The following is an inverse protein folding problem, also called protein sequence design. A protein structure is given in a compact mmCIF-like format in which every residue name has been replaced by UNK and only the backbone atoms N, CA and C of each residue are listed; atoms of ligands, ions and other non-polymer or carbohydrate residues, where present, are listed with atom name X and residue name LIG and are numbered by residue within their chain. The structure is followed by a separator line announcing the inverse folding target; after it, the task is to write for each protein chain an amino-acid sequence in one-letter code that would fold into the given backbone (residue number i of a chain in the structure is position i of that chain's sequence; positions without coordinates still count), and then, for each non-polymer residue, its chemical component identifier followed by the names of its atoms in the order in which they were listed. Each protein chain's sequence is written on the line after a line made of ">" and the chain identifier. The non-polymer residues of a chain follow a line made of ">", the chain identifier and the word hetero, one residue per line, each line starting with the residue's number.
data_IF_607872307377
#
_entry.id   IF_607872307377
#
_cell.length_a   1.000
_cell.length_b   1.000
_cell.length_c   1.000
_cell.angle_alpha   90.00
_cell.angle_beta   90.00
_cell.angle_gamma   90.00
#
_symmetry.space_group_name_H-M   'P 1'
#
loop_
_entity.id
_entity.type
_entity.pdbx_description
1 polymer ?
#
# COMPACT_ATOMS: atom_id res chain seq x y z
N UNK A 1 -8.26 -20.99 20.45
CA UNK A 1 -7.34 -19.89 20.32
C UNK A 1 -7.49 -19.29 20.83
N UNK A 2 -6.08 -18.49 21.35
CA UNK A 2 -5.91 -16.78 21.89
C UNK A 2 -6.33 -16.25 21.08
N UNK A 3 -7.40 -14.54 21.87
CA UNK A 3 -7.59 -13.64 20.55
C UNK A 3 -6.21 -12.70 20.09
N UNK A 4 -6.26 -11.99 19.51
CA UNK A 4 -5.38 -11.27 19.16
C UNK A 4 -5.33 -10.29 20.18
N UNK A 5 -3.95 -10.11 20.46
CA UNK A 5 -3.82 -8.26 21.44
C UNK A 5 -4.44 -7.01 20.88
N UNK A 6 -4.62 -6.20 22.01
CA UNK A 6 -5.48 -5.25 21.41
C UNK A 6 -4.45 -4.28 20.53
N UNK A 7 -4.96 -3.44 19.84
CA UNK A 7 -4.15 -2.78 19.19
C UNK A 7 -4.27 -1.17 19.22
N UNK A 8 -3.27 -0.26 19.66
CA UNK A 8 -2.73 1.08 19.77
C UNK A 8 -3.43 2.03 18.35
N UNK A 9 -4.28 2.94 18.98
CA UNK A 9 -4.26 4.18 17.83
C UNK A 9 -3.81 5.26 18.54
N UNK A 10 -4.50 5.96 17.70
CA UNK A 10 -3.63 7.60 18.15
C UNK A 10 -4.07 7.86 19.69
N UNK A 11 -5.61 7.54 19.86
CA UNK A 11 -6.03 8.22 20.80
C UNK A 11 -6.52 6.87 22.30
N UNK A 12 -6.44 6.20 21.47
CA UNK A 12 -6.62 4.93 22.60
C UNK A 12 -6.25 3.67 22.56
N UNK A 13 -6.83 2.53 23.07
CA UNK A 13 -6.79 0.68 22.69
C UNK A 13 -7.75 0.39 21.98
N UNK A 14 -7.70 -0.43 21.16
CA UNK A 14 -8.62 -0.96 20.53
C UNK A 14 -8.84 -2.49 20.85
N UNK A 15 -9.92 -2.81 21.72
CA UNK A 15 -9.81 -4.56 21.99
C UNK A 15 -10.89 -4.91 20.79
N UNK A 16 -10.20 -6.50 20.45
CA UNK A 16 -10.50 -7.25 19.68
C UNK A 16 -11.96 -7.83 19.67
N UNK A 17 -12.36 -7.95 20.83
CA UNK A 17 -13.62 -7.66 21.38
C UNK A 17 -14.61 -6.77 21.07
N UNK A 18 -13.94 -5.71 20.36
CA UNK A 18 -15.15 -4.13 20.48
C UNK A 18 -16.02 -5.14 19.40
N UNK A 19 -17.98 -4.04 19.67
CA UNK A 19 -18.80 -4.37 19.08
C UNK A 19 -18.54 -3.39 17.64
N UNK A 20 -17.72 -2.71 17.31
CA UNK A 20 -17.61 -2.39 15.92
C UNK A 20 -16.37 -2.70 15.18
N UNK A 21 -16.19 -2.33 14.05
CA UNK A 21 -15.62 -3.19 13.05
C UNK A 21 -14.42 -2.32 12.82
N UNK A 22 -12.81 -2.60 13.00
CA UNK A 22 -12.00 -1.87 12.79
C UNK A 22 -11.33 -2.33 12.04
N UNK A 23 -10.08 -1.85 10.78
CA UNK A 23 -8.68 -2.67 10.21
C UNK A 23 -8.11 -2.01 9.88
N UNK A 24 -6.94 -2.10 9.60
CA UNK A 24 -6.02 -1.18 8.96
C UNK A 24 -5.30 -2.06 7.83
N UNK A 25 -5.03 -0.96 6.65
CA UNK A 25 -4.06 -1.45 5.37
C UNK A 25 -2.41 -1.75 5.79
N UNK A 26 -1.98 -3.02 5.82
CA UNK A 26 -0.66 -3.03 6.24
C UNK A 26 0.03 -3.57 4.43
N UNK A 27 -0.45 -3.61 3.51
CA UNK A 27 0.06 -4.28 2.37
C UNK A 27 -0.83 -4.18 0.64
N UNK A 28 -0.14 -3.45 -0.15
CA UNK A 28 -1.03 -2.79 -1.22
C UNK A 28 -0.36 -3.81 -2.24
N UNK A 29 -0.91 -5.07 -3.05
CA UNK A 29 -0.43 -5.18 -4.54
C UNK A 29 -1.14 -5.04 -5.15
N UNK A 30 -0.29 -4.44 -6.30
CA UNK A 30 -1.06 -4.31 -7.51
C UNK A 30 -0.80 -5.38 -8.95
N UNK A 31 -1.32 -5.55 -9.67
CA UNK A 31 -0.72 -6.08 -11.22
C UNK A 31 -0.66 -7.87 -10.60
N UNK A 32 -1.02 -8.54 -9.46
CA UNK A 32 -1.23 -9.93 -9.23
C UNK A 32 -2.01 -11.00 -9.92
N UNK A 33 -2.96 -10.35 -10.99
CA UNK A 33 -3.24 -10.82 -12.36
C UNK A 33 -2.46 -9.85 -13.79
N UNK A 34 -1.53 -11.11 -14.92
CA UNK A 34 -1.13 -9.88 -15.88
C UNK A 34 -2.78 -9.81 -17.47
N UNK A 35 -3.55 -10.09 -16.76
CA UNK A 35 -4.84 -10.45 -17.91
C UNK A 35 -5.70 -9.06 -16.89
N UNK A 36 -5.94 -8.66 -15.85
CA UNK A 36 -6.44 -8.06 -15.31
C UNK A 36 -5.57 -7.37 -14.47
N UNK A 37 -5.53 -5.59 -14.68
CA UNK A 37 -4.60 -4.75 -13.90
C UNK A 37 -5.36 -4.44 -12.38
N UNK A 38 -5.78 -5.37 -11.57
CA UNK A 38 -6.06 -5.55 -10.35
C UNK A 38 -5.33 -5.15 -9.20
N UNK A 39 -5.47 -4.08 -8.21
CA UNK A 39 -5.05 -3.68 -7.30
C UNK A 39 -5.74 -4.04 -5.98
N UNK A 40 -5.34 -5.16 -4.99
CA UNK A 40 -5.94 -5.38 -3.75
C UNK A 40 -5.30 -4.63 -2.53
N UNK A 41 -5.46 -4.20 -1.51
CA UNK A 41 -5.21 -3.47 -0.53
C UNK A 41 -5.36 -5.32 0.02
N UNK A 42 -4.67 -5.45 0.96
CA UNK A 42 -4.77 -6.59 2.43
C UNK A 42 -4.42 -5.88 3.63
N UNK A 43 -5.66 -5.53 4.42
CA UNK A 43 -6.18 -5.33 5.93
C UNK A 43 -6.21 -6.60 7.02
N UNK A 44 -5.72 -6.13 7.87
CA UNK A 44 -5.75 -7.22 9.24
C UNK A 44 -6.91 -6.30 10.02
N UNK A 45 -8.03 -7.66 10.39
CA UNK A 45 -9.31 -6.82 11.19
C UNK A 45 -8.37 -6.80 12.78
N UNK A 46 -8.56 -5.27 13.35
CA UNK A 46 -8.32 -5.17 14.79
C UNK A 46 -9.61 -5.15 15.51
N UNK A 47 -10.33 -5.29 15.57
CA UNK A 47 -11.72 -5.41 16.16
C UNK A 47 -12.85 -5.91 15.33
N UNK A 48 -14.34 -6.39 15.87
CA UNK A 48 -15.38 -6.77 15.47
C UNK A 48 -15.67 -8.08 14.39
N UNK A 49 -16.53 -7.49 13.49
CA UNK A 49 -17.10 -8.61 12.33
C UNK A 49 -16.51 -8.25 11.06
N UNK A 50 -16.24 -8.10 10.20
CA UNK A 50 -16.36 -7.46 8.77
C UNK A 50 -17.20 -8.81 8.37
N UNK A 51 -17.89 -8.07 7.84
CA UNK A 51 -19.48 -8.42 6.70
C UNK A 51 -19.40 -7.91 5.48
N UNK A 52 -19.24 -9.10 4.25
CA UNK A 52 -19.27 -8.59 2.44
C UNK A 52 -20.21 -7.15 2.58
N UNK A 53 -19.76 -6.72 1.87
CA UNK A 53 -20.92 -5.07 1.49
C UNK A 53 -20.85 -4.10 2.68
N UNK A 54 -20.45 -4.63 3.60
CA UNK A 54 -20.72 -3.23 4.79
C UNK A 54 -20.33 -2.30 4.63
N UNK A 55 -21.06 -0.97 4.89
CA UNK A 55 -20.47 0.30 4.88
C UNK A 55 -19.29 0.54 5.59
N UNK A 56 -18.45 0.95 5.35
CA UNK A 56 -17.11 1.25 6.28
C UNK A 56 -17.06 2.48 6.20
N UNK A 57 -15.90 3.62 7.11
CA UNK A 57 -15.16 4.93 6.88
C UNK A 57 -13.91 4.55 6.99
N UNK A 58 -13.60 5.01 5.75
CA UNK A 58 -11.66 5.52 5.67
C UNK A 58 -11.65 6.45 5.88
N UNK A 59 -10.80 6.79 7.18
CA UNK A 59 -10.59 7.44 8.17
C UNK A 59 -9.62 8.54 7.56
N UNK A 60 -8.44 8.16 6.61
CA UNK A 60 -7.48 8.99 6.48
C UNK A 60 -8.43 10.18 5.45
N UNK A 61 -9.12 8.91 4.50
CA UNK A 61 -9.79 9.52 2.96
C UNK A 61 -11.24 10.51 3.48
N UNK A 62 -11.51 10.55 4.74
CA UNK A 62 -11.87 11.16 5.32
C UNK A 62 -13.98 10.82 4.86
N UNK A 63 -14.35 9.63 4.01
CA UNK A 63 -15.20 9.02 2.83
C UNK A 63 -16.05 7.28 3.75
N UNK A 64 -16.99 7.87 3.47
CA UNK A 64 -17.82 6.34 3.40
C UNK A 64 -17.56 5.68 1.98
N UNK A 65 -17.47 3.95 2.43
CA UNK A 65 -17.45 3.30 1.12
C UNK A 65 -17.62 1.93 1.17
N UNK A 66 -18.02 1.24 0.61
CA UNK A 66 -17.95 -0.72 0.96
C UNK A 66 -17.12 -0.76 0.37
N UNK A 67 -16.75 -2.10 0.77
CA UNK A 67 -15.45 -2.77 1.02
C UNK A 67 -15.83 -3.86 0.25
N UNK A 68 -15.91 -3.88 -1.16
CA UNK A 68 -15.90 -4.65 -2.40
C UNK A 68 -15.00 -6.12 -2.48
N UNK A 69 -15.75 -7.16 -2.86
CA UNK A 69 -14.91 -8.29 -3.56
C UNK A 69 -13.88 -8.44 -2.68
N UNK A 70 -14.17 -8.82 -1.16
CA UNK A 70 -13.46 -9.27 0.17
C UNK A 70 -13.09 -10.76 -0.59
N UNK A 71 -11.73 -10.92 -0.01
CA UNK A 71 -10.91 -11.95 -0.71
C UNK A 71 -9.99 -12.34 0.29
N UNK A 72 -9.81 -14.10 1.02
CA UNK A 72 -8.92 -14.32 1.71
C UNK A 72 -8.10 -14.93 0.52
N UNK A 73 -6.83 -15.35 0.81
CA UNK A 73 -5.97 -15.28 0.08
C UNK A 73 -5.26 -16.93 1.03
N UNK A 74 -5.72 -17.65 0.72
CA UNK A 74 -4.98 -19.15 0.91
C UNK A 74 -4.38 -19.60 0.02
N UNK A 75 -2.94 -19.75 -0.08
CA UNK A 75 -1.84 -20.12 -1.01
C UNK A 75 -2.05 -19.36 -2.27
N UNK A 76 -2.71 -19.92 -3.12
CA UNK A 76 -2.79 -19.63 -4.48
C UNK A 76 -4.07 -19.43 -4.75
N UNK A 77 -5.24 -19.65 -4.05
CA UNK A 77 -6.55 -19.29 -4.17
C UNK A 77 -7.33 -18.37 -3.86
N UNK A 78 -7.82 -18.08 -4.13
CA UNK A 78 -8.76 -16.65 -3.75
C UNK A 78 -10.15 -17.11 -3.44
N UNK A 79 -10.18 -17.10 -1.73
CA UNK A 79 -12.02 -17.56 -1.87
C UNK A 79 -12.11 -16.42 -1.18
N UNK A 80 -13.75 -16.29 -1.55
CA UNK A 80 -14.47 -15.09 -1.26
C UNK A 80 -14.91 -15.10 0.31
N UNK A 81 -14.78 -13.94 1.12
CA UNK A 81 -15.11 -14.86 1.97
C UNK A 81 -16.02 -13.67 2.53
N UNK A 82 -17.51 -14.21 3.13
CA UNK A 82 -18.47 -13.26 3.74
C UNK A 82 -18.13 -12.71 4.82
N UNK A 83 -17.29 -13.75 5.81
CA UNK A 83 -17.21 -12.67 7.18
C UNK A 83 -15.88 -12.99 7.53
N UNK A 84 -15.48 -12.29 8.38
CA UNK A 84 -14.36 -12.36 8.94
C UNK A 84 -14.22 -11.91 10.51
N UNK A 85 -13.54 -12.10 11.32
CA UNK A 85 -13.31 -11.35 12.88
C UNK A 85 -11.94 -10.96 12.99
N UNK A 86 -11.36 -10.42 14.06
CA UNK A 86 -10.36 -9.64 15.02
C UNK A 86 -9.50 -10.83 14.80
N UNK A 87 -7.79 -10.05 14.09
CA UNK A 87 -6.90 -11.21 13.61
C UNK A 87 -6.91 -12.08 12.46
N UNK A 88 -8.21 -11.91 11.84
CA UNK A 88 -7.84 -12.23 10.03
C UNK A 88 -7.83 -11.18 9.22
N UNK A 89 -7.07 -11.75 7.73
CA UNK A 89 -6.83 -10.65 6.98
C UNK A 89 -7.00 -10.96 5.90
N UNK A 90 -7.75 -9.83 5.38
CA UNK A 90 -8.74 -9.78 4.42
C UNK A 90 -8.30 -9.10 3.20
N UNK A 91 -8.47 -9.37 1.74
CA UNK A 91 -7.98 -8.70 0.69
C UNK A 91 -8.68 -8.00 0.27
N UNK A 92 -8.79 -6.75 -0.21
CA UNK A 92 -10.04 -6.02 -0.94
C UNK A 92 -9.41 -5.45 -2.13
N UNK A 93 -10.45 -5.40 -3.06
CA UNK A 93 -10.69 -4.67 -4.11
C UNK A 93 -10.08 -3.39 -3.96
N UNK A 94 -8.98 -2.68 -4.15
CA UNK A 94 -8.68 -1.18 -4.34
C UNK A 94 -8.82 -0.15 -5.93
N UNK A 95 -9.46 0.19 -6.02
CA UNK A 95 -9.61 1.43 -7.08
C UNK A 95 -8.41 2.30 -7.36
N UNK A 96 -7.64 2.48 -6.33
CA UNK A 96 -6.47 3.20 -6.26
C UNK A 96 -6.42 4.04 -5.04
N UNK A 97 -7.49 4.06 -3.89
CA UNK A 97 -7.94 4.84 -3.18
C UNK A 97 -6.77 4.26 -1.30
N UNK A 98 -6.94 3.52 -1.40
CA UNK A 98 -6.18 2.67 -0.24
C UNK A 98 -4.53 3.06 -0.61
N UNK A 99 -3.88 3.61 1.31
CA UNK A 99 -2.60 3.77 1.01
C UNK A 99 -2.19 2.81 2.72
N UNK A 100 -0.80 2.26 2.60
CA UNK A 100 -0.49 1.35 3.52
C UNK A 100 -0.18 2.38 4.86
N UNK A 101 -1.08 1.36 6.19
CA UNK A 101 -1.61 2.35 7.20
C UNK A 101 -2.75 3.10 7.10
N UNK A 102 -3.55 3.33 6.14
CA UNK A 102 -4.92 3.93 6.07
C UNK A 102 -5.56 2.64 7.22
N UNK A 103 -6.51 3.46 7.87
CA UNK A 103 -7.36 2.96 8.95
C UNK A 103 -8.98 2.72 8.35
N UNK A 104 -9.61 1.84 8.87
CA UNK A 104 -11.03 1.55 8.10
C UNK A 104 -11.95 1.26 9.42
N UNK A 105 -12.99 1.92 9.25
CA UNK A 105 -13.80 1.55 10.48
C UNK A 105 -14.99 1.41 9.88
N UNK A 106 -16.14 1.05 11.82
CA UNK A 106 -17.66 1.06 11.25
C UNK A 106 -17.56 2.99 11.27
N UNK A 107 -18.72 2.98 10.20
CA UNK A 107 -19.21 4.25 10.22
C UNK A 107 -19.88 4.84 11.37
N UNK A 108 -19.09 5.96 12.24
CA UNK A 108 -19.35 6.74 13.96
C UNK A 108 -18.36 6.36 14.70
N UNK A 109 -17.72 5.71 14.20
CA UNK A 109 -16.43 5.34 14.88
C UNK A 109 -15.20 6.06 14.29
N UNK A 110 -14.58 6.91 15.01
CA UNK A 110 -12.96 7.66 14.23
C UNK A 110 -12.13 7.08 14.70
N UNK A 111 -11.84 5.62 14.98
CA UNK A 111 -10.57 5.36 15.81
C UNK A 111 -9.27 5.52 14.31
N UNK A 112 -8.24 5.78 14.70
CA UNK A 112 -6.95 5.63 13.57
C UNK A 112 -5.89 5.27 14.19
N UNK A 113 -5.61 3.97 13.43
CA UNK A 113 -4.22 3.46 13.91
C UNK A 113 -3.00 4.05 13.47
N UNK A 114 -2.40 3.66 14.46
CA UNK A 114 -1.16 4.37 14.43
C UNK A 114 -0.26 3.52 13.04
N UNK A 115 0.29 5.16 12.13
CA UNK A 115 0.70 3.92 10.92
C UNK A 115 1.99 3.06 11.04
N UNK A 116 2.30 2.01 9.70
CA UNK A 116 3.35 1.51 9.43
C UNK A 116 4.74 2.07 10.02
N UNK A 117 5.83 1.90 10.43
CA UNK A 117 6.83 2.65 10.41
C UNK A 117 7.67 2.63 9.27
N UNK A 118 8.04 3.53 8.25
CA UNK A 118 8.95 3.64 7.35
C UNK A 118 10.36 3.59 7.35
N UNK A 119 11.28 2.75 6.60
CA UNK A 119 12.53 2.47 7.02
C UNK A 119 12.99 3.95 6.31
N UNK A 120 14.17 4.78 6.89
CA UNK A 120 14.70 5.91 5.66
C UNK A 120 15.91 5.19 4.83
N UNK A 121 15.53 5.62 3.76
CA UNK A 121 16.32 5.23 2.48
C UNK A 121 17.72 5.45 2.42
N UNK A 122 18.71 4.07 2.46
CA UNK A 122 19.94 4.30 2.64
C UNK A 122 20.85 4.05 1.52
N UNK A 123 19.99 3.95 0.47
CA UNK A 123 20.56 4.04 -1.50
C UNK A 123 19.97 4.76 -2.42
N UNK A 124 20.28 5.53 -2.87
CA UNK A 124 19.29 6.78 -3.96
C UNK A 124 20.10 6.34 -5.41
N UNK A 125 19.02 6.61 -5.96
CA UNK A 125 19.47 6.76 -7.49
C UNK A 125 18.53 7.98 -8.41
N UNK A 126 19.09 8.49 -9.19
CA UNK A 126 18.34 8.99 -10.58
C UNK A 126 17.80 7.96 -11.28
N UNK A 127 16.36 7.97 -11.50
CA UNK A 127 15.63 7.38 -12.63
C UNK A 127 14.85 7.90 -13.79
N UNK A 128 15.32 7.82 -14.66
CA UNK A 128 14.72 8.11 -15.89
C UNK A 128 14.11 7.50 -16.98
N UNK A 129 12.82 6.96 -17.71
CA UNK A 129 12.80 6.24 -18.65
C UNK A 129 13.87 6.56 -20.05
N UNK A 130 14.45 5.32 -20.82
CA UNK A 130 15.29 5.46 -21.58
C UNK A 130 14.77 5.72 -22.93
N UNK A 131 12.69 5.64 -23.09
CA UNK A 131 11.80 5.99 -24.33
C UNK A 131 11.07 7.47 -23.81
N UNK A 132 11.20 8.66 -24.31
CA UNK A 132 10.43 9.70 -23.98
C UNK A 132 8.80 9.64 -24.63
N UNK A 133 8.56 8.54 -24.84
CA UNK A 133 7.40 8.06 -25.46
C UNK A 133 6.91 6.84 -24.38
N UNK A 134 7.24 6.74 -22.93
CA UNK A 134 6.90 5.71 -21.87
C UNK A 134 6.71 6.58 -20.99
N UNK A 135 6.92 8.18 -20.86
CA UNK A 135 6.95 9.01 -20.04
C UNK A 135 5.29 8.24 -18.90
N UNK A 136 4.16 8.29 -19.91
CA UNK A 136 2.71 8.13 -19.30
C UNK A 136 3.27 6.71 -18.29
N UNK A 137 3.89 5.32 -18.76
CA UNK A 137 4.39 4.33 -18.47
C UNK A 137 4.94 3.97 -16.85
N UNK A 138 6.14 5.26 -17.42
CA UNK A 138 7.18 5.14 -15.83
C UNK A 138 6.29 6.42 -14.84
N UNK A 139 5.83 7.17 -14.98
CA UNK A 139 5.05 8.00 -13.73
C UNK A 139 3.79 6.79 -12.80
N UNK A 140 3.21 5.79 -13.86
CA UNK A 140 2.17 5.40 -13.27
C UNK A 140 3.08 3.90 -12.64
N UNK A 141 4.08 3.95 -13.50
CA UNK A 141 4.82 2.36 -12.93
C UNK A 141 5.48 2.59 -11.40
N UNK A 142 6.14 3.62 -11.47
CA UNK A 142 6.94 4.31 -10.18
C UNK A 142 6.03 4.76 -9.25
N UNK A 143 5.38 5.25 -9.69
CA UNK A 143 3.82 6.20 -8.47
C UNK A 143 3.48 4.12 -7.95
N UNK A 144 3.21 3.42 -8.82
CA UNK A 144 2.32 2.41 -8.06
C UNK A 144 3.14 1.89 -7.07
N UNK A 145 4.89 1.53 -8.25
CA UNK A 145 5.15 0.55 -7.06
C UNK A 145 5.58 1.65 -5.76
N UNK A 146 5.85 2.41 -5.69
CA UNK A 146 6.29 3.64 -4.25
C UNK A 146 4.91 3.01 -3.51
N UNK A 147 3.50 2.88 -3.92
CA UNK A 147 2.11 3.33 -3.14
C UNK A 147 2.06 1.50 -2.13
N UNK A 148 2.86 0.61 -3.22
CA UNK A 148 3.38 -0.75 -2.30
C UNK A 148 4.12 -0.46 -1.48
N UNK A 149 4.94 0.68 -1.03
CA UNK A 149 6.31 0.40 -0.01
C UNK A 149 7.15 -0.22 -0.73
N UNK A 150 7.71 -0.40 -2.23
CA UNK A 150 9.02 -1.10 -2.28
C UNK A 150 9.95 -0.09 -2.62
N UNK A 151 9.55 1.16 -2.85
CA UNK A 151 10.72 2.54 -2.90
C UNK A 151 9.76 3.51 -2.14
N UNK A 152 10.82 4.28 -2.08
CA UNK A 152 10.66 5.51 -2.01
C UNK A 152 10.96 6.87 -3.23
N UNK A 153 10.08 7.90 -3.49
CA UNK A 153 10.23 8.49 -4.79
C UNK A 153 10.37 10.07 -4.08
N UNK A 154 11.48 10.70 -4.35
CA UNK A 154 11.41 11.86 -4.17
C UNK A 154 12.34 12.85 -5.30
N UNK A 155 11.37 14.21 -5.20
CA UNK A 155 11.39 14.97 -7.08
C UNK A 155 12.26 16.39 -6.22
N UNK A 156 12.81 16.78 -7.25
CA UNK A 156 13.19 18.11 -6.81
C UNK A 156 12.34 19.13 -7.56
N UNK A 157 12.33 20.22 -6.75
CA UNK A 157 11.17 21.08 -6.56
C UNK A 157 10.93 22.11 -8.39
N UNK A 158 12.30 21.75 -9.13
CA UNK A 158 12.32 22.47 -10.04
C UNK A 158 12.33 21.52 -11.44
N UNK A 159 12.27 20.22 -10.69
CA UNK A 159 12.65 19.17 -12.21
C UNK A 159 11.47 18.82 -12.60
N UNK A 160 11.24 18.39 -13.76
CA UNK A 160 10.08 17.67 -14.43
C UNK A 160 9.76 16.34 -13.72
N UNK A 161 8.73 15.80 -14.08
CA UNK A 161 8.61 14.12 -14.09
C UNK A 161 8.62 13.65 -14.80
N UNK A 162 9.75 13.73 -15.41
CA UNK A 162 11.13 13.36 -16.34
C UNK A 162 11.93 12.15 -15.79
N UNK A 163 12.68 12.67 -14.93
CA UNK A 163 13.18 11.93 -13.63
C UNK A 163 12.94 12.21 -12.42
N UNK A 164 13.32 10.97 -11.45
CA UNK A 164 12.79 10.68 -9.95
C UNK A 164 14.08 10.61 -9.30
N UNK A 165 14.34 10.81 -8.48
CA UNK A 165 15.28 10.56 -7.37
C UNK A 165 14.81 9.10 -6.57
N UNK A 166 14.90 7.74 -6.70
CA UNK A 166 14.55 6.93 -6.18
C UNK A 166 15.60 6.40 -4.88
N UNK A 167 14.69 6.56 -3.96
CA UNK A 167 15.42 5.93 -1.97
C UNK A 167 14.84 4.98 -1.99
N UNK A 168 15.52 3.64 -1.66
CA UNK A 168 15.62 2.23 -1.23
C UNK A 168 16.44 1.73 -0.04
N UNK A 169 15.87 0.94 0.74
CA UNK A 169 16.57 0.40 2.17
C UNK A 169 17.95 -0.36 1.36
N UNK A 170 17.56 -1.22 0.24
CA UNK A 170 18.57 -2.51 -0.17
C UNK A 170 18.89 -2.43 -1.17
N UNK A 171 20.02 -1.96 -1.81
CA UNK A 171 20.39 -2.31 -3.41
C UNK A 171 19.81 -2.77 -4.43
N UNK A 172 18.85 -3.89 -3.71
CA UNK A 172 18.39 -5.33 -4.58
C UNK A 172 17.03 -4.75 -4.81
N UNK A 173 16.19 -3.70 -4.31
CA UNK A 173 14.99 -2.89 -4.94
C UNK A 173 14.96 -2.56 -5.88
N UNK A 174 16.29 -2.05 -6.40
CA UNK A 174 16.92 -1.40 -7.59
C UNK A 174 16.51 -2.61 -8.65
N UNK A 175 17.04 -3.59 -8.73
CA UNK A 175 16.88 -5.17 -9.63
C UNK A 175 15.11 -4.85 -9.89
N UNK A 176 14.72 -4.56 -8.57
CA UNK A 176 13.29 -5.10 -8.25
C UNK A 176 12.46 -4.25 -9.25
N UNK A 177 12.77 -2.84 -8.86
CA UNK A 177 12.47 -1.60 -9.70
C UNK A 177 12.38 -1.48 -11.44
N UNK A 178 13.75 -1.81 -11.48
CA UNK A 178 13.56 -2.20 -12.89
C UNK A 178 13.13 -3.40 -13.60
N UNK A 179 12.82 -4.45 -12.90
CA UNK A 179 12.69 -5.76 -13.28
C UNK A 179 11.04 -5.26 -13.89
N UNK A 180 10.28 -4.94 -12.56
CA UNK A 180 9.00 -4.42 -12.56
C UNK A 180 8.39 -3.23 -13.77
N UNK A 181 9.46 -2.53 -13.58
CA UNK A 181 8.74 -1.13 -15.13
C UNK A 181 9.07 -1.58 -16.36
N UNK A 182 10.31 -2.38 -16.39
CA UNK A 182 10.15 -3.49 -17.96
C UNK A 182 8.99 -4.59 -17.91
N UNK A 183 8.65 -5.68 -17.12
CA UNK A 183 7.66 -6.55 -17.22
C UNK A 183 6.41 -6.40 -17.06
N UNK A 184 5.76 -5.29 -16.28
CA UNK A 184 4.69 -4.91 -15.86
C UNK A 184 3.71 -3.36 -16.60
N UNK A 185 4.99 -2.80 -17.42
CA UNK A 185 4.61 -1.47 -17.53
C UNK A 185 5.27 -1.42 -18.89
N UNK A 186 6.18 -2.50 -19.36
CA UNK A 186 6.75 -1.95 -20.97
C UNK A 186 7.45 -0.76 -21.13
N UNK A 187 8.52 -0.58 -19.68
CA UNK A 187 9.07 0.86 -19.58
C UNK A 187 10.70 0.43 -18.96
N UNK A 188 11.58 0.90 -20.31
CA UNK A 188 12.87 0.35 -19.63
C UNK A 188 13.02 1.95 -19.15
N UNK A 189 14.52 1.41 -18.31
CA UNK A 189 14.81 2.79 -17.34
C UNK A 189 16.31 3.15 -17.24
N UNK A 190 16.95 4.28 -17.36
CA UNK A 190 18.61 4.42 -16.95
C UNK A 190 18.22 4.80 -16.02
N UNK A 191 18.94 4.22 -15.04
CA UNK A 191 19.41 4.02 -13.53
C UNK A 191 20.94 4.87 -13.08
N UNK A 192 21.42 5.88 -12.69
CA UNK A 192 22.49 6.38 -11.91
C UNK A 192 22.78 6.63 -10.31
N UNK A 193 23.54 6.06 -9.90
CA UNK A 193 23.55 5.91 -8.29
C UNK A 193 24.15 7.58 -7.70
N UNK A 194 23.18 7.61 -6.90
CA UNK A 194 23.63 9.20 -5.90
C UNK A 194 24.79 8.78 -5.14
N UNK A 195 25.52 9.69 -4.83
CA UNK A 195 25.87 9.76 -3.60
C UNK A 195 25.63 10.42 -2.57
N UNK A 196 24.74 10.07 -2.37
CA UNK A 196 23.19 10.36 -1.14
C UNK A 196 23.44 9.09 0.21
N UNK A 197 23.79 9.19 1.33
CA UNK A 197 23.60 8.70 2.53
C UNK A 197 22.62 8.49 3.55
N UNK A 198 21.89 9.90 3.27
CA UNK A 198 20.29 9.84 3.90
C UNK A 198 19.72 10.91 3.48
N UNK A 199 18.41 11.24 4.18
CA UNK A 199 17.56 12.45 3.83
C UNK A 199 17.02 12.50 5.21
N UNK A 200 16.93 14.14 5.35
CA UNK A 200 16.69 14.61 6.44
C UNK A 200 15.29 15.94 6.20
N UNK A 201 14.31 16.01 6.85
CA UNK A 201 13.37 16.53 7.04
C UNK A 201 13.53 17.84 7.18
N UNK A 202 12.86 19.13 6.78
CA UNK A 202 13.81 20.14 7.30
C UNK A 202 12.73 21.37 7.62
#
# INVERSE_FOLDING_TARGET
>A
TTPPLPRETVDEKVEPMSDFFSAFVFKIQANMNKAHRDRVAFMRICSGKFEKNMEVFHVQGNKKMRLSQPQQIMAQEREIVDEAYAGDIIGVFDPGIFSIGDTICSPGHKVQFRGIPTFAPEHFALVRQKDTMKRKQFIKGTSQIAQEGAIQIFQELDAGMEEVIVGVVGVLQFDVLKYRLQNEYNCDIIMETLPYEFIRWI
#
